data_IF_028481076624
#
_entry.id   IF_028481076624
#
_cell.length_a   1.000
_cell.length_b   1.000
_cell.length_c   1.000
_cell.angle_alpha   90.00
_cell.angle_beta   90.00
_cell.angle_gamma   90.00
#
_symmetry.space_group_name_H-M   'P 1'
#
loop_
_entity.id
_entity.type
_entity.pdbx_description
1 polymer ?
#
# COMPACT_ATOMS: atom_id res chain seq x y z
N UNK A 1 1.28 -13.45 14.46
CA UNK A 1 0.76 -14.07 15.68
C UNK A 1 0.17 -13.04 16.39
N UNK A 2 -1.32 -13.14 16.85
CA UNK A 2 -1.78 -11.54 17.70
C UNK A 2 -1.08 -11.60 19.43
N UNK A 3 -0.51 -10.17 19.22
CA UNK A 3 -0.18 -10.45 20.96
C UNK A 3 -1.38 -9.75 21.35
N UNK A 4 -1.73 -10.55 23.03
CA UNK A 4 -2.86 -10.05 23.26
C UNK A 4 -2.46 -8.91 24.45
N UNK A 5 -2.87 -7.27 24.05
CA UNK A 5 -2.58 -6.51 24.66
C UNK A 5 -3.71 -6.27 25.92
N UNK A 6 -4.48 -5.89 26.98
CA UNK A 6 -5.37 -5.88 27.48
C UNK A 6 -6.01 -4.35 27.53
N UNK A 7 -6.66 -4.07 26.36
CA UNK A 7 -7.84 -3.14 25.79
C UNK A 7 -7.62 -2.89 24.47
N UNK A 8 -8.33 -2.38 23.91
CA UNK A 8 -8.39 -1.99 22.16
C UNK A 8 -7.48 -1.08 22.25
N UNK A 9 -6.15 -1.18 21.51
CA UNK A 9 -5.30 -0.12 21.41
C UNK A 9 -5.94 0.91 20.06
N UNK A 10 -5.41 2.23 20.63
CA UNK A 10 -5.79 3.62 19.81
C UNK A 10 -4.39 3.38 19.04
N UNK A 11 -4.30 4.09 17.76
CA UNK A 11 -3.39 4.89 16.74
C UNK A 11 -2.29 5.40 17.39
N UNK A 12 -2.61 6.57 18.14
CA UNK A 12 -1.67 7.25 18.84
C UNK A 12 -0.72 6.03 19.91
N UNK A 13 -1.21 5.35 20.68
CA UNK A 13 -0.68 4.34 21.45
C UNK A 13 0.30 2.73 20.37
N UNK A 14 -0.29 3.04 19.11
CA UNK A 14 0.49 2.27 18.65
C UNK A 14 1.29 2.80 18.09
N UNK A 15 1.92 3.67 17.75
CA UNK A 15 2.82 4.42 17.21
C UNK A 15 3.77 4.66 18.42
N UNK A 16 3.28 4.72 19.65
CA UNK A 16 4.65 5.18 20.43
C UNK A 16 4.88 3.34 21.07
N UNK A 17 4.10 2.40 20.94
CA UNK A 17 4.19 1.21 21.61
C UNK A 17 4.89 0.23 20.58
N UNK A 18 5.05 0.40 19.53
CA UNK A 18 5.24 -0.95 18.35
C UNK A 18 6.28 0.34 17.36
N UNK A 19 7.27 0.86 17.81
CA UNK A 19 8.23 1.64 16.86
C UNK A 19 8.76 1.08 15.59
N UNK A 20 9.37 0.88 14.63
CA UNK A 20 9.79 0.30 13.09
C UNK A 20 11.02 -0.50 13.79
N UNK A 21 11.41 -0.11 15.05
CA UNK A 21 12.69 -1.37 15.23
C UNK A 21 12.21 -2.34 15.83
N UNK A 22 11.46 -2.03 16.32
CA UNK A 22 10.82 -4.07 16.91
C UNK A 22 10.39 -4.61 15.86
N UNK A 23 9.56 -4.19 14.51
CA UNK A 23 9.25 -4.99 13.46
C UNK A 23 8.31 -4.25 13.24
N UNK A 24 7.80 -4.68 12.03
CA UNK A 24 6.40 -4.70 11.29
C UNK A 24 5.30 -5.06 11.50
N UNK A 25 4.68 -3.87 11.95
CA UNK A 25 3.12 -4.22 12.69
C UNK A 25 1.84 -3.48 12.07
N UNK A 26 1.00 -3.96 11.85
CA UNK A 26 -0.33 -2.90 11.77
C UNK A 26 -1.25 -3.12 12.94
N UNK A 27 -2.36 -1.99 13.03
CA UNK A 27 -2.74 -1.97 13.70
C UNK A 27 -4.54 -2.18 13.41
N UNK A 28 -5.29 -3.35 13.87
CA UNK A 28 -6.04 -4.25 12.94
C UNK A 28 -7.30 -4.83 13.87
N UNK A 29 -8.41 -3.67 14.01
CA UNK A 29 -10.24 -3.68 14.91
C UNK A 29 -8.86 -3.45 16.21
N UNK A 30 -8.28 -2.39 16.51
CA UNK A 30 -7.27 -2.27 17.96
C UNK A 30 -6.82 -3.47 18.42
N UNK A 31 -6.02 -4.30 17.70
CA UNK A 31 -4.98 -5.65 17.28
C UNK A 31 -4.65 -5.38 17.22
N UNK A 32 -2.89 -5.79 17.43
CA UNK A 32 -1.61 -5.80 16.63
C UNK A 32 -1.29 -7.09 15.93
N UNK A 33 -0.99 -7.09 14.45
CA UNK A 33 -0.77 -7.77 13.76
C UNK A 33 0.57 -7.87 13.28
N UNK A 34 1.25 -9.02 12.82
CA UNK A 34 2.54 -8.79 12.89
C UNK A 34 2.94 -8.89 11.02
N UNK A 35 3.26 -7.97 10.32
CA UNK A 35 3.93 -8.61 9.00
C UNK A 35 5.00 -9.38 8.53
N UNK A 36 4.41 -10.24 8.22
CA UNK A 36 5.67 -11.11 7.65
C UNK A 36 5.92 -12.03 6.26
N UNK A 37 6.73 -10.81 5.51
CA UNK A 37 6.78 -10.96 4.42
C UNK A 37 7.95 -12.45 4.02
N UNK A 38 8.46 -12.69 2.96
CA UNK A 38 9.39 -13.57 2.63
C UNK A 38 10.20 -12.76 1.48
N UNK A 39 11.09 -13.14 0.94
CA UNK A 39 12.39 -12.41 0.74
C UNK A 39 11.92 -11.40 -0.19
N UNK A 40 11.20 -12.14 -1.56
CA UNK A 40 10.62 -11.31 -2.66
C UNK A 40 9.71 -11.11 -2.48
N UNK A 41 8.68 -11.03 -1.57
CA UNK A 41 7.87 -9.98 -1.29
C UNK A 41 8.54 -8.12 -1.25
N UNK A 42 9.54 -8.81 -0.09
CA UNK A 42 10.42 -7.25 -0.04
C UNK A 42 10.93 -6.96 -1.15
N UNK A 43 11.65 -7.97 -1.66
CA UNK A 43 12.38 -7.59 -3.08
C UNK A 43 11.71 -6.61 -4.14
N UNK A 44 10.27 -6.98 -4.29
CA UNK A 44 9.41 -6.40 -5.25
C UNK A 44 9.59 -4.84 -4.60
N UNK A 45 8.75 -4.87 -3.37
CA UNK A 45 8.68 -3.44 -2.74
C UNK A 45 9.72 -2.51 -2.88
N UNK A 46 10.69 -2.42 -2.85
CA UNK A 46 12.12 -2.28 -2.47
C UNK A 46 12.20 -1.56 -4.28
N UNK A 47 11.83 -2.85 -5.02
CA UNK A 47 12.40 -2.55 -6.54
C UNK A 47 10.77 -1.19 -7.00
N UNK A 48 10.03 -1.29 -6.55
CA UNK A 48 9.01 -0.33 -6.70
C UNK A 48 9.51 1.20 -6.42
N UNK A 49 10.17 1.14 -5.27
CA UNK A 49 10.35 2.28 -4.38
C UNK A 49 11.54 2.60 -5.06
N UNK A 50 12.47 1.54 -5.59
CA UNK A 50 13.57 2.83 -6.26
C UNK A 50 13.17 3.29 -7.74
N UNK A 51 12.22 2.56 -8.05
CA UNK A 51 11.45 2.66 -9.99
C UNK A 51 10.91 3.80 -9.62
N UNK A 52 9.85 4.04 -8.83
CA UNK A 52 9.24 5.79 -8.38
C UNK A 52 10.11 6.59 -8.39
N UNK A 53 11.40 6.45 -7.20
CA UNK A 53 12.22 7.57 -6.88
C UNK A 53 13.02 7.82 -8.12
N UNK A 54 13.17 6.89 -8.83
CA UNK A 54 13.91 7.67 -10.28
C UNK A 54 13.11 7.88 -11.23
N UNK A 55 11.86 8.07 -11.14
CA UNK A 55 10.48 8.58 -11.99
C UNK A 55 10.55 9.77 -11.33
N UNK A 56 10.10 10.38 -9.73
CA UNK A 56 10.07 11.42 -9.04
C UNK A 56 11.41 12.42 -9.63
N UNK A 57 12.72 11.83 -10.07
CA UNK A 57 13.73 12.90 -10.18
C UNK A 57 13.38 13.01 -11.90
N UNK A 58 13.43 12.12 -12.64
CA UNK A 58 13.37 12.14 -14.25
C UNK A 58 11.93 13.16 -14.37
N UNK A 59 11.04 13.45 -13.91
CA UNK A 59 9.99 13.93 -14.38
C UNK A 59 10.01 15.31 -13.52
N UNK A 60 10.78 15.39 -12.44
CA UNK A 60 10.59 16.63 -11.43
C UNK A 60 9.61 16.67 -10.40
N UNK A 61 8.84 15.44 -9.92
CA UNK A 61 7.68 15.46 -9.60
C UNK A 61 8.36 16.15 -7.93
N UNK A 62 6.71 16.34 -7.39
CA UNK A 62 7.06 16.94 -5.67
C UNK A 62 6.40 15.97 -4.85
N UNK A 63 6.82 14.37 -5.47
CA UNK A 63 6.81 13.22 -4.20
C UNK A 63 7.94 12.94 -2.93
N UNK A 64 7.50 12.12 -2.35
CA UNK A 64 8.67 11.24 -1.31
C UNK A 64 7.92 10.06 -1.42
N UNK A 65 8.64 9.34 -1.90
CA UNK A 65 8.74 7.96 -2.44
C UNK A 65 9.22 6.86 -0.99
N UNK A 66 8.66 5.93 0.24
CA UNK A 66 9.04 5.60 1.33
C UNK A 66 8.03 4.37 1.82
N UNK A 67 9.04 2.68 2.17
CA UNK A 67 8.01 2.03 2.57
C UNK A 67 7.58 1.96 4.44
N UNK A 68 7.56 3.10 4.28
CA UNK A 68 8.00 3.16 6.09
C UNK A 68 6.72 3.99 6.74
N UNK A 69 5.97 4.56 5.95
CA UNK A 69 4.54 5.06 6.52
C UNK A 69 4.01 4.34 6.96
N UNK A 70 2.84 4.82 7.87
CA UNK A 70 1.99 4.02 8.17
C UNK A 70 0.30 5.66 8.51
N UNK A 71 -0.45 4.91 7.64
CA UNK A 71 -1.52 5.60 7.47
C UNK A 71 -2.79 5.21 8.25
N UNK A 72 -3.20 6.15 8.91
CA UNK A 72 -4.57 6.23 10.07
C UNK A 72 -5.17 6.01 9.13
N UNK A 73 -6.58 5.10 9.04
CA UNK A 73 -7.85 4.63 7.83
C UNK A 73 -9.10 4.27 9.06
N UNK A 74 -9.84 3.73 8.58
CA UNK A 74 -11.09 3.73 9.22
C UNK A 74 -11.55 2.38 8.14
N UNK A 75 -11.72 1.33 9.71
CA UNK A 75 -12.87 -0.02 8.56
C UNK A 75 -14.26 0.77 8.77
N UNK A 76 -14.68 -0.47 7.77
CA UNK A 76 -16.19 -0.44 7.33
C UNK A 76 -17.32 0.33 8.87
N UNK A 77 -17.11 -0.40 10.11
CA UNK A 77 -17.46 -0.43 11.13
C UNK A 77 -17.24 1.25 12.18
N UNK A 78 -16.63 1.99 11.08
CA UNK A 78 -15.74 2.91 11.96
C UNK A 78 -15.17 2.91 12.80
N UNK A 79 -13.94 1.97 12.99
CA UNK A 79 -12.78 1.76 14.46
C UNK A 79 -11.88 2.55 13.26
N UNK A 80 -10.87 3.11 13.71
CA UNK A 80 -9.41 3.30 13.57
C UNK A 80 -8.73 2.69 13.27
N UNK A 81 -7.89 2.57 12.30
CA UNK A 81 -7.38 1.71 11.89
C UNK A 81 -5.49 1.94 11.59
N UNK A 82 -4.25 1.07 11.48
CA UNK A 82 -2.50 1.79 11.46
C UNK A 82 -2.79 0.68 10.15
N UNK A 83 -2.66 1.18 9.08
CA UNK A 83 -2.11 0.78 7.61
C UNK A 83 -0.92 0.55 7.65
N UNK A 84 0.21 -0.14 7.07
CA UNK A 84 1.72 -0.01 6.48
C UNK A 84 1.64 -0.46 5.14
N UNK A 85 1.76 0.03 4.36
CA UNK A 85 1.68 -0.24 3.07
C UNK A 85 2.99 -0.51 2.65
N UNK A 86 3.27 -1.23 1.97
CA UNK A 86 4.91 -1.81 1.13
C UNK A 86 5.26 -0.52 0.55
N UNK A 87 5.15 0.47 -0.30
CA UNK A 87 4.83 1.37 -1.05
C UNK A 87 4.31 2.79 -0.76
N UNK A 88 4.49 3.50 -0.19
CA UNK A 88 3.59 4.96 -0.45
C UNK A 88 4.26 6.59 -1.25
N UNK A 89 3.57 6.77 -1.91
CA UNK A 89 3.59 8.05 -2.53
C UNK A 89 3.41 9.33 -2.24
N UNK A 90 4.07 10.21 -1.51
CA UNK A 90 3.08 11.51 -0.72
C UNK A 90 3.81 12.39 -1.38
N UNK A 91 2.77 13.58 -1.08
CA UNK A 91 3.69 15.22 -1.67
C UNK A 91 4.59 15.33 -0.91
N UNK A 92 5.58 16.41 -1.52
CA UNK A 92 6.65 16.76 -0.83
C UNK A 92 5.82 17.81 0.30
N UNK A 93 4.75 18.38 0.10
CA UNK A 93 4.38 19.38 0.81
C UNK A 93 3.56 19.19 2.34
N UNK A 94 2.92 17.61 1.68
CA UNK A 94 2.31 16.45 3.35
C UNK A 94 3.47 16.06 4.29
N UNK A 95 4.69 16.08 3.09
CA UNK A 95 5.40 14.77 3.87
C UNK A 95 6.31 15.84 4.93
N UNK A 96 6.79 17.17 4.42
CA UNK A 96 7.57 18.27 4.80
C UNK A 96 6.59 19.17 6.06
N UNK A 97 5.75 18.96 6.02
CA UNK A 97 4.84 19.78 6.63
C UNK A 97 5.08 19.94 8.38
N UNK A 98 5.38 18.74 8.71
CA UNK A 98 6.47 18.53 10.13
C UNK A 98 7.13 17.25 10.09
N UNK A 99 8.62 17.97 9.73
CA UNK A 99 9.78 17.14 10.05
C UNK A 99 10.07 16.31 10.82
N UNK A 100 9.87 16.56 12.31
CA UNK A 100 9.65 15.76 13.31
C UNK A 100 8.60 15.16 14.00
N UNK A 101 7.89 15.01 13.16
CA UNK A 101 6.34 13.94 13.39
C UNK A 101 6.82 12.58 13.50
N UNK A 102 6.08 11.74 13.80
CA UNK A 102 6.36 10.22 13.38
C UNK A 102 5.71 10.14 11.81
N UNK A 103 6.37 9.09 11.26
CA UNK A 103 5.84 8.67 9.14
C UNK A 103 4.89 8.23 9.49
N UNK A 104 3.99 9.20 10.12
CA UNK A 104 2.45 8.32 9.85
C UNK A 104 1.46 9.90 9.59
N UNK A 105 -0.06 9.26 9.01
CA UNK A 105 -0.32 10.34 7.82
C UNK A 105 -1.88 10.04 8.69
N UNK A 106 -2.74 10.85 8.63
CA UNK A 106 -4.27 10.97 8.51
C UNK A 106 -5.16 11.44 7.31
N UNK A 107 -4.57 11.46 6.48
CA UNK A 107 -4.86 12.33 5.33
C UNK A 107 -4.72 11.88 3.89
N UNK A 108 -5.49 11.53 3.08
CA UNK A 108 -4.84 10.77 1.75
C UNK A 108 -3.69 11.65 1.12
N UNK A 109 -2.87 10.00 0.26
CA UNK A 109 -1.70 10.70 -0.72
C UNK A 109 -2.02 10.10 -1.99
N UNK A 110 -0.74 10.17 -2.08
CA UNK A 110 -1.16 9.69 -4.40
C UNK A 110 -0.75 8.56 -4.43
N UNK A 111 -0.47 7.67 -4.01
CA UNK A 111 -0.52 6.50 -4.45
C UNK A 111 -0.06 5.37 -2.60
N UNK A 112 -0.69 4.52 -2.86
CA UNK A 112 -0.20 3.30 -1.99
C UNK A 112 -0.15 2.14 -2.92
N UNK A 113 0.76 0.68 -2.92
CA UNK A 113 0.79 -0.24 -3.38
C UNK A 113 1.17 -1.19 -2.09
N UNK A 114 -0.14 -2.35 -2.56
CA UNK A 114 0.17 -3.29 -1.25
C UNK A 114 0.92 -4.52 -2.25
N UNK A 115 2.14 -5.38 -2.08
CA UNK A 115 2.57 -6.88 -2.48
C UNK A 115 1.87 -7.48 -1.37
N UNK A 116 1.05 -8.70 -2.40
CA UNK A 116 -0.10 -9.58 -2.31
C UNK A 116 0.50 -10.74 -1.67
N UNK A 117 0.52 -11.14 0.18
CA UNK A 117 1.12 -12.43 0.69
C UNK A 117 0.74 -13.06 1.34
N UNK A 118 0.54 -13.91 1.74
CA UNK A 118 -0.24 -15.10 2.47
C UNK A 118 -2.04 -14.89 2.40
N UNK A 119 -2.07 -13.66 3.31
CA UNK A 119 -3.22 -13.20 4.02
C UNK A 119 -3.94 -12.02 2.48
N UNK A 120 -4.05 -12.66 1.63
CA UNK A 120 -4.53 -12.18 0.16
C UNK A 120 -5.99 -11.25 0.67
N UNK A 121 -7.03 -11.48 1.05
CA UNK A 121 -8.29 -11.34 1.30
C UNK A 121 -8.21 -9.61 1.79
N UNK A 122 -7.45 -9.60 3.11
CA UNK A 122 -7.22 -8.02 3.21
C UNK A 122 -6.90 -7.26 2.20
N UNK A 123 -5.81 -7.08 1.72
CA UNK A 123 -5.72 -6.09 0.94
C UNK A 123 -6.53 -6.24 -0.78
N UNK A 124 -7.05 -7.22 -0.61
CA UNK A 124 -8.08 -7.56 -2.06
C UNK A 124 -10.12 -6.74 -1.67
N UNK A 125 -9.97 -6.74 -0.01
CA UNK A 125 -11.20 -6.71 0.56
C UNK A 125 -11.26 -5.15 1.67
N UNK A 126 -10.22 -5.20 2.55
CA UNK A 126 -10.69 -4.46 3.78
C UNK A 126 -9.56 -3.26 3.60
N UNK A 127 -8.09 -3.14 2.85
CA UNK A 127 -8.03 -2.40 3.11
C UNK A 127 -8.38 -1.15 1.27
N UNK A 128 -8.65 -2.37 0.55
CA UNK A 128 -9.23 -1.37 -0.62
C UNK A 128 -10.72 -1.14 -0.24
N UNK A 129 -10.98 -1.16 0.79
CA UNK A 129 -12.31 -0.20 1.00
C UNK A 129 -11.65 0.83 2.31
N UNK A 130 -10.66 0.77 2.87
CA UNK A 130 -10.02 1.59 3.78
C UNK A 130 -9.29 2.67 2.96
N UNK A 131 -8.89 2.24 1.91
CA UNK A 131 -8.06 3.12 1.07
C UNK A 131 -8.55 4.27 0.52
N UNK A 132 -9.91 3.27 0.07
CA UNK A 132 -11.68 4.27 -0.58
C UNK A 132 -11.94 5.45 0.56
N UNK A 133 -11.90 4.78 1.53
CA UNK A 133 -12.50 5.68 2.28
C UNK A 133 -12.11 6.95 2.90
N UNK A 134 -10.95 6.91 2.78
CA UNK A 134 -9.51 7.49 3.09
C UNK A 134 -9.40 8.64 1.78
N UNK A 135 -9.76 8.09 0.80
CA UNK A 135 -9.65 9.01 -0.52
C UNK A 135 -8.05 8.80 -1.03
N UNK A 136 -7.46 7.83 -0.81
CA UNK A 136 -6.25 7.56 -1.69
C UNK A 136 -6.70 7.51 -2.84
N UNK A 137 -5.65 8.34 -4.17
CA UNK A 137 -5.85 8.71 -5.08
C UNK A 137 -5.84 7.18 -5.98
N UNK A 138 -4.60 6.96 -5.58
CA UNK A 138 -4.15 5.51 -6.51
C UNK A 138 -3.53 4.55 -5.72
N UNK A 139 -4.97 2.94 -5.86
CA UNK A 139 -3.93 2.07 -4.93
C UNK A 139 -3.59 1.03 -5.92
N UNK A 140 -2.39 0.38 -6.00
CA UNK A 140 -1.97 -0.90 -6.71
C UNK A 140 -2.18 -2.45 -6.03
N UNK A 141 -2.12 -3.26 -6.18
CA UNK A 141 -2.33 -4.64 -5.84
C UNK A 141 -1.16 -5.52 -6.28
N UNK A 142 -0.10 -5.84 -5.69
CA UNK A 142 0.59 -6.51 -6.80
C UNK A 142 0.51 -8.15 -6.41
N UNK A 143 -0.25 -8.82 -7.11
CA UNK A 143 -0.52 -10.22 -6.74
C UNK A 143 0.73 -11.30 -7.54
N UNK A 144 1.64 -10.71 -7.08
CA UNK A 144 2.95 -11.91 -7.73
C UNK A 144 2.96 -13.13 -7.54
N UNK A 145 2.28 -13.66 -6.70
CA UNK A 145 2.10 -15.45 -6.75
C UNK A 145 0.57 -16.08 -7.17
N UNK A 146 -0.11 -15.01 -7.54
CA UNK A 146 -1.25 -15.21 -8.10
C UNK A 146 -2.63 -16.14 -7.50
N UNK A 147 -2.25 -15.97 -5.75
CA UNK A 147 -2.93 -16.24 -5.01
C UNK A 147 -4.28 -15.89 -4.65
N UNK A 148 -4.61 -14.66 -4.88
CA UNK A 148 -6.04 -13.78 -4.72
C UNK A 148 -7.20 -14.76 -5.58
N UNK A 149 -8.55 -14.38 -5.18
CA UNK A 149 -9.51 -15.21 -5.57
C UNK A 149 -9.82 -15.46 -7.23
N UNK A 150 -10.05 -16.49 -7.74
CA UNK A 150 -10.35 -16.79 -9.09
C UNK A 150 -11.66 -15.61 -9.75
N UNK A 151 -12.08 -14.89 -8.83
CA UNK A 151 -12.94 -13.95 -9.38
C UNK A 151 -12.33 -12.91 -9.75
N UNK A 152 -11.08 -12.60 -9.47
CA UNK A 152 -10.08 -11.37 -9.52
C UNK A 152 -9.46 -11.68 -10.89
N UNK A 153 -8.56 -12.83 -10.53
CA UNK A 153 -7.41 -13.48 -11.45
C UNK A 153 -8.10 -14.30 -12.55
N UNK A 154 -9.44 -14.79 -12.70
CA UNK A 154 -9.00 -15.65 -13.32
C UNK A 154 -9.14 -17.07 -13.91
N UNK A 155 -8.98 -17.50 -14.80
CA UNK A 155 -8.91 -18.70 -14.73
C UNK A 155 -7.73 -18.96 -16.06
N UNK A 156 -7.07 -19.81 -16.35
CA UNK A 156 -5.88 -19.76 -14.65
C UNK A 156 -5.66 -18.56 -14.01
N UNK A 157 -5.79 -18.90 -12.96
CA UNK A 157 -4.84 -17.96 -12.51
C UNK A 157 -3.59 -17.65 -12.56
N UNK A 158 -2.97 -16.25 -12.66
CA UNK A 158 -1.89 -15.80 -13.31
C UNK A 158 -1.41 -14.63 -12.38
N UNK A 159 -0.09 -14.10 -12.25
CA UNK A 159 0.26 -12.90 -11.37
C UNK A 159 -0.43 -11.42 -12.23
N UNK A 160 -1.06 -11.02 -11.41
CA UNK A 160 -1.62 -9.79 -12.31
C UNK A 160 -1.38 -8.21 -10.90
N UNK A 161 -1.59 -7.08 -11.55
CA UNK A 161 -0.80 -6.28 -11.09
C UNK A 161 -2.77 -5.59 -11.34
N UNK A 162 -3.10 -4.89 -10.36
CA UNK A 162 -4.40 -4.07 -9.89
C UNK A 162 -4.27 -2.62 -9.63
N UNK A 163 -4.67 -2.17 -10.69
CA UNK A 163 -4.38 -0.32 -10.55
C UNK A 163 -5.60 0.02 -10.73
N UNK A 164 -5.90 0.26 -9.29
CA UNK A 164 -7.04 1.43 -8.86
C UNK A 164 -7.38 3.13 -8.84
N UNK A 165 -7.89 3.50 -9.33
CA UNK A 165 -8.14 5.31 -9.52
C UNK A 165 -9.27 5.95 -8.76
N UNK A 166 -9.17 6.62 -8.11
CA UNK A 166 -10.52 6.93 -7.08
C UNK A 166 -10.91 8.30 -8.45
N UNK A 167 -11.90 7.48 -8.64
CA UNK A 167 -13.03 8.79 -9.57
C UNK A 167 -13.61 9.77 -8.60
N UNK A 168 -13.66 10.86 -9.50
CA UNK A 168 -14.56 12.03 -8.50
C UNK A 168 -15.40 11.90 -8.03
N UNK A 169 -16.16 10.82 -8.07
CA UNK A 169 -17.36 10.23 -7.58
C UNK A 169 -17.25 9.50 -5.81
N UNK A 170 -15.67 9.24 -5.61
CA UNK A 170 -15.06 8.72 -4.46
C UNK A 170 -15.15 7.12 -4.87
N UNK A 171 -15.27 6.37 -6.07
CA UNK A 171 -15.28 5.37 -6.11
C UNK A 171 -13.87 4.57 -7.06
N UNK A 172 -13.49 3.47 -6.59
CA UNK A 172 -12.30 3.30 -7.30
C UNK A 172 -12.66 2.22 -8.35
N UNK A 173 -11.58 2.96 -9.52
CA UNK A 173 -11.95 2.25 -10.87
C UNK A 173 -10.95 1.27 -11.24
N UNK A 174 -10.87 -0.08 -11.62
CA UNK A 174 -9.61 -1.34 -11.53
C UNK A 174 -9.31 -1.49 -12.38
N UNK A 175 -7.91 -1.49 -13.37
CA UNK A 175 -7.57 -2.03 -14.62
C UNK A 175 -6.63 -2.85 -14.01
N UNK A 176 -6.89 -4.30 -14.85
CA UNK A 176 -5.66 -5.16 -14.59
C UNK A 176 -4.32 -5.22 -15.55
N UNK A 177 -3.38 -5.46 -14.87
CA UNK A 177 -2.25 -5.42 -15.88
C UNK A 177 -1.66 -7.17 -16.34
N UNK A 178 -0.71 -7.60 -16.94
CA UNK A 178 -0.50 -8.79 -16.75
C UNK A 178 0.63 -8.95 -17.76
N UNK A 179 1.78 -9.50 -17.41
CA UNK A 179 2.98 -10.08 -18.24
C UNK A 179 3.86 -8.82 -18.65
N UNK A 180 3.58 -8.77 -20.20
CA UNK A 180 4.07 -7.02 -20.68
C UNK A 180 3.31 -6.03 -20.78
N UNK A 181 1.91 -6.03 -20.38
CA UNK A 181 0.90 -4.57 -20.60
C UNK A 181 1.66 -3.73 -19.91
N UNK A 182 1.93 -2.66 -20.16
CA UNK A 182 2.95 -1.32 -19.73
C UNK A 182 1.20 -0.65 -18.49
N UNK A 183 1.86 -0.48 -17.44
CA UNK A 183 1.16 0.28 -16.40
C UNK A 183 0.78 0.92 -16.50
N UNK A 184 -0.29 1.85 -16.17
CA UNK A 184 -1.24 3.41 -16.46
C UNK A 184 -1.17 3.67 -15.06
N UNK A 185 -0.43 4.35 -14.88
CA UNK A 185 -0.27 5.23 -13.39
C UNK A 185 -0.69 6.76 -13.47
N UNK A 186 -2.00 7.33 -13.03
CA UNK A 186 -2.00 8.47 -13.27
C UNK A 186 -0.89 9.66 -12.06
N UNK A 187 -0.61 8.72 -11.01
CA UNK A 187 0.77 9.50 -10.11
C UNK A 187 1.68 9.45 -11.19
N UNK A 188 1.75 8.84 -12.01
CA UNK A 188 3.45 9.12 -12.81
C UNK A 188 2.83 8.51 -14.30
N UNK A 189 2.32 9.38 -14.84
CA UNK A 189 2.21 9.42 -16.37
C UNK A 189 3.37 9.22 -17.07
N UNK A 190 4.01 8.96 -17.16
CA UNK A 190 5.64 8.58 -17.64
C UNK A 190 6.17 7.67 -17.35
N UNK A 191 5.75 6.38 -16.46
CA UNK A 191 6.30 5.48 -15.97
C UNK A 191 6.19 4.41 -17.24
N UNK A 192 7.05 3.65 -17.27
CA UNK A 192 7.60 2.54 -18.02
C UNK A 192 8.19 1.00 -17.50
N UNK A 193 7.09 0.46 -16.98
CA UNK A 193 7.07 -0.32 -15.89
C UNK A 193 5.64 -1.33 -16.62
N UNK A 194 6.48 -3.07 -16.26
CA UNK A 194 5.54 -3.79 -16.97
C UNK A 194 5.54 -5.11 -15.74
N UNK A 195 4.45 -5.49 -15.51
CA UNK A 195 4.28 -6.59 -14.33
C UNK A 195 5.97 -7.73 -14.48
N UNK A 196 6.30 -8.48 -15.59
CA UNK A 196 6.96 -9.03 -15.87
C UNK A 196 8.23 -8.91 -15.43
N UNK A 197 8.91 -7.04 -15.08
CA UNK A 197 10.02 -6.14 -14.62
C UNK A 197 10.23 -6.41 -13.44
N UNK A 198 8.69 -6.27 -12.79
CA UNK A 198 8.75 -6.12 -11.44
C UNK A 198 8.70 -8.02 -10.81
N UNK A 199 8.13 -8.87 -11.57
CA UNK A 199 8.68 -10.26 -11.24
C UNK A 199 10.01 -10.48 -11.14
N UNK A 200 11.16 -10.04 -12.02
CA UNK A 200 12.11 -9.98 -12.21
C UNK A 200 13.43 -9.22 -11.13
N UNK A 201 12.57 -8.29 -10.04
CA UNK A 201 13.41 -7.45 -9.08
C UNK A 201 13.90 -8.83 -8.62
#
# INVERSE_FOLDING_TARGET
>A
MTIATSGKLTFDRFLEEYPDDQGRYELVDGEIVEMRAIRWHDDIADFLIRKFDRQVERSHLKYRVTGRLVLATTSADGQQQGRRPDVSVVSLSTWESNRFAYAALDEPIQLVVEVVSTNWEDDYIDKLDEYQRLGIVEYWIVDYLAIGSRSYLGRPKVPTIFVYHLDETGVYRSTAFKGDDRIISPTFPDLELTLNQILEA
#
